data_IF_064857057373
#
_entry.id   IF_064857057373
#
_cell.length_a   1.000
_cell.length_b   1.000
_cell.length_c   1.000
_cell.angle_alpha   90.00
_cell.angle_beta   90.00
_cell.angle_gamma   90.00
#
_symmetry.space_group_name_H-M   'P 1'
#
loop_
_entity.id
_entity.type
_entity.pdbx_description
1 polymer ?
#
# COMPACT_ATOMS: atom_id res chain seq x y z
N UNK A 1 -31.21 3.09 -10.84
CA UNK A 1 -30.17 3.84 -10.30
C UNK A 1 -30.96 5.38 -9.43
N UNK A 2 -31.01 5.10 -8.28
CA UNK A 2 -32.16 5.54 -7.35
C UNK A 2 -32.03 7.08 -6.43
N UNK A 3 -30.92 7.03 -5.38
CA UNK A 3 -31.12 8.18 -4.67
C UNK A 3 -29.51 8.64 -4.23
N UNK A 4 -28.49 7.55 -3.94
CA UNK A 4 -27.42 7.38 -3.63
C UNK A 4 -26.56 8.50 -4.70
N UNK A 5 -26.62 8.76 -6.06
CA UNK A 5 -26.34 8.82 -7.16
C UNK A 5 -26.71 10.33 -7.09
N UNK A 6 -28.36 10.85 -6.99
CA UNK A 6 -28.31 12.26 -6.93
C UNK A 6 -28.06 13.10 -5.64
N UNK A 7 -28.19 12.26 -4.20
CA UNK A 7 -27.32 12.84 -3.39
C UNK A 7 -26.16 13.50 -3.26
N UNK A 8 -25.21 12.32 -4.08
CA UNK A 8 -24.13 12.26 -4.48
C UNK A 8 -23.73 13.90 -5.27
N UNK A 9 -24.52 13.74 -6.12
CA UNK A 9 -24.45 15.41 -7.37
C UNK A 9 -24.75 16.63 -6.25
N UNK A 10 -25.89 16.20 -5.66
CA UNK A 10 -26.45 17.74 -4.29
C UNK A 10 -25.52 17.77 -3.49
N UNK A 11 -24.44 16.94 -3.07
CA UNK A 11 -23.35 17.40 -2.56
C UNK A 11 -22.23 17.92 -2.83
N UNK A 12 -22.07 17.33 -3.94
CA UNK A 12 -21.17 18.22 -4.75
C UNK A 12 -21.13 19.26 -5.34
N UNK A 13 -22.24 19.71 -5.90
CA UNK A 13 -23.04 21.11 -5.92
C UNK A 13 -22.64 21.90 -4.44
N UNK A 14 -23.16 21.20 -3.69
CA UNK A 14 -22.91 22.36 -2.23
C UNK A 14 -21.42 22.01 -1.78
N UNK A 15 -20.53 21.39 -2.72
CA UNK A 15 -19.25 21.80 -2.19
C UNK A 15 -18.53 22.21 -3.12
N UNK A 16 -19.04 22.93 -4.03
CA UNK A 16 -18.72 23.54 -5.53
C UNK A 16 -17.55 22.86 -6.59
N UNK A 17 -17.74 21.07 -6.32
CA UNK A 17 -16.91 19.66 -6.84
C UNK A 17 -15.67 20.00 -6.49
N UNK A 18 -15.30 20.00 -5.50
CA UNK A 18 -13.37 20.33 -4.82
C UNK A 18 -13.40 19.00 -4.30
N UNK A 19 -14.26 18.34 -4.19
CA UNK A 19 -14.38 16.70 -3.22
C UNK A 19 -13.60 16.04 -4.14
N UNK A 20 -13.13 14.70 -4.40
CA UNK A 20 -12.43 14.23 -5.19
C UNK A 20 -13.82 12.85 -4.55
N UNK A 21 -14.36 12.20 -5.58
CA UNK A 21 -15.80 11.36 -5.58
C UNK A 21 -15.14 10.29 -6.17
N UNK A 22 -15.80 9.22 -4.46
CA UNK A 22 -14.99 7.57 -5.15
C UNK A 22 -16.23 7.16 -5.73
N UNK A 23 -16.43 6.61 -5.82
CA UNK A 23 -17.81 6.00 -6.68
C UNK A 23 -17.64 4.39 -5.71
N UNK A 24 -17.96 4.44 -4.68
CA UNK A 24 -17.49 3.05 -3.83
C UNK A 24 -18.73 2.38 -4.68
N UNK A 25 -18.28 0.74 -4.76
CA UNK A 25 -19.42 -0.22 -5.42
C UNK A 25 -19.16 -1.19 -3.99
N UNK A 26 -20.44 -1.28 -3.58
CA UNK A 26 -20.54 -2.49 -2.66
C UNK A 26 -19.84 -3.61 -3.06
N UNK A 27 -19.06 -4.21 -1.73
CA UNK A 27 -17.91 -5.04 -2.45
C UNK A 27 -16.80 -4.89 -3.34
N UNK A 28 -17.00 -3.89 -3.45
CA UNK A 28 -15.70 -3.51 -4.26
C UNK A 28 -14.54 -1.66 -4.32
N UNK A 29 -15.01 -1.53 -3.08
CA UNK A 29 -14.75 -0.17 -2.25
C UNK A 29 -13.02 0.05 -2.16
N UNK A 30 -13.14 0.98 -2.49
CA UNK A 30 -11.25 1.92 -2.76
C UNK A 30 -11.15 1.67 -1.09
N UNK A 31 -9.59 1.28 -1.10
CA UNK A 31 -8.50 1.17 0.12
C UNK A 31 -8.54 2.83 1.09
N UNK A 32 -8.82 3.80 0.20
CA UNK A 32 -9.22 4.82 1.23
C UNK A 32 -11.01 5.32 1.79
N UNK A 33 -11.66 4.44 1.13
CA UNK A 33 -13.28 4.38 1.77
C UNK A 33 -13.33 3.52 2.67
N UNK A 34 -12.60 2.19 2.61
CA UNK A 34 -12.49 1.71 3.49
C UNK A 34 -11.32 1.72 4.76
N UNK A 35 -10.39 2.61 4.68
CA UNK A 35 -10.00 3.21 5.64
C UNK A 35 -10.47 4.05 6.77
N UNK A 36 -11.56 4.83 6.65
CA UNK A 36 -12.59 5.76 7.16
C UNK A 36 -13.16 4.73 8.58
N UNK A 37 -13.27 3.32 8.50
CA UNK A 37 -14.25 2.34 9.54
C UNK A 37 -12.72 1.15 9.85
N UNK A 38 -12.41 1.81 10.87
CA UNK A 38 -10.70 1.00 11.47
C UNK A 38 -11.44 -0.48 12.07
N UNK A 39 -12.65 -0.61 11.84
CA UNK A 39 -12.96 -2.04 12.60
C UNK A 39 -13.61 -3.06 11.64
N UNK A 40 -13.45 -2.61 10.20
CA UNK A 40 -14.39 -2.61 9.00
C UNK A 40 -15.10 -2.01 8.97
N UNK A 41 -15.86 -2.43 7.63
CA UNK A 41 -17.55 -2.22 7.16
C UNK A 41 -18.08 -3.39 7.55
N UNK A 42 -19.59 -3.47 8.00
CA UNK A 42 -19.83 -4.69 7.57
C UNK A 42 -21.12 -4.51 6.74
N UNK A 43 -21.30 -5.36 5.67
CA UNK A 43 -22.73 -4.90 4.89
C UNK A 43 -23.47 -5.91 5.05
N UNK A 44 -24.34 -4.72 5.73
CA UNK A 44 -25.83 -5.25 6.04
C UNK A 44 -27.07 -5.74 4.86
N UNK A 45 -27.51 -6.32 4.66
CA UNK A 45 -28.87 -7.04 3.70
C UNK A 45 -29.44 -5.67 3.65
N UNK A 46 -29.60 -4.51 3.38
CA UNK A 46 -30.40 -3.28 3.01
C UNK A 46 -31.00 -3.01 1.49
N UNK A 47 -31.95 -3.48 1.37
CA UNK A 47 -32.67 -2.22 0.37
C UNK A 47 -34.09 -2.70 0.17
N UNK A 48 -35.03 -1.65 0.53
CA UNK A 48 -36.27 -1.93 0.33
C UNK A 48 -36.80 -2.86 -1.45
N UNK A 49 -37.99 -3.71 -0.93
CA UNK A 49 -39.01 -4.14 -0.60
C UNK A 49 -39.41 -3.88 0.47
N UNK A 50 -38.40 -4.48 1.52
CA UNK A 50 -37.85 -4.06 3.19
C UNK A 50 -37.00 -4.90 3.19
N UNK A 51 -35.48 -4.29 3.23
CA UNK A 51 -34.48 -4.60 4.53
C UNK A 51 -34.67 -6.93 4.35
N UNK A 52 -33.22 -6.69 4.17
CA UNK A 52 -32.40 -8.15 4.69
C UNK A 52 -33.41 -9.66 3.94
N UNK A 53 -32.69 -10.22 3.21
CA UNK A 53 -31.98 -11.47 3.23
C UNK A 53 -31.13 -11.99 2.67
N UNK A 54 -30.34 -12.79 3.28
CA UNK A 54 -28.93 -13.67 3.02
C UNK A 54 -27.89 -13.60 1.62
N UNK A 55 -26.69 -13.19 2.59
CA UNK A 55 -25.38 -13.15 1.83
C UNK A 55 -24.46 -13.84 1.49
N UNK A 56 -24.54 -14.88 0.23
CA UNK A 56 -23.51 -15.62 -0.10
C UNK A 56 -21.82 -14.98 -0.21
N UNK A 57 -21.05 -15.90 0.11
CA UNK A 57 -19.84 -15.47 0.06
C UNK A 57 -18.76 -15.60 -0.85
N UNK A 58 -18.50 -14.11 -1.08
CA UNK A 58 -17.74 -13.57 -2.44
C UNK A 58 -16.69 -14.41 -2.89
N UNK A 59 -16.22 -15.51 -2.15
CA UNK A 59 -15.43 -16.15 -2.89
C UNK A 59 -16.09 -17.64 -2.90
N UNK A 60 -17.19 -17.88 -3.07
CA UNK A 60 -17.83 -19.02 -3.30
C UNK A 60 -17.78 -19.08 -4.80
N UNK A 61 -18.12 -18.31 -5.46
CA UNK A 61 -18.30 -18.40 -6.84
C UNK A 61 -16.64 -17.68 -7.96
N UNK A 62 -15.61 -17.89 -7.29
CA UNK A 62 -14.78 -17.29 -7.70
C UNK A 62 -13.92 -17.76 -8.87
N UNK A 63 -13.86 -16.89 -10.22
CA UNK A 63 -13.14 -17.68 -11.22
C UNK A 63 -11.58 -17.28 -11.20
N UNK A 64 -11.25 -18.00 -11.76
CA UNK A 64 -9.14 -18.16 -12.05
C UNK A 64 -8.92 -16.79 -12.67
N UNK A 65 -8.19 -16.25 -11.78
CA UNK A 65 -7.37 -15.43 -13.37
C UNK A 65 -5.67 -15.61 -13.16
N UNK A 66 -5.07 -14.93 -14.07
CA UNK A 66 -3.58 -15.77 -14.00
C UNK A 66 -3.20 -14.13 -14.53
N UNK A 67 -1.98 -14.05 -13.94
CA UNK A 67 -1.26 -12.82 -13.97
C UNK A 67 -0.02 -13.24 -14.87
N UNK A 68 1.10 -12.46 -15.25
CA UNK A 68 2.21 -12.76 -15.72
C UNK A 68 3.14 -11.51 -15.34
N UNK A 69 4.17 -12.00 -14.83
CA UNK A 69 5.10 -10.85 -14.20
C UNK A 69 6.60 -11.17 -15.39
N UNK A 70 6.52 -10.01 -16.35
CA UNK A 70 7.80 -10.04 -17.08
C UNK A 70 8.13 -8.74 -17.07
N UNK A 71 9.61 -8.89 -17.43
CA UNK A 71 10.41 -7.79 -18.01
C UNK A 71 11.69 -7.69 -17.37
N UNK A 72 13.20 -7.11 -17.89
CA UNK A 72 13.86 -7.02 -17.64
C UNK A 72 14.38 -6.20 -16.68
N UNK A 73 14.21 -4.93 -17.01
CA UNK A 73 14.68 -3.11 -15.83
C UNK A 73 13.53 -3.22 -15.71
N UNK A 74 12.46 -3.23 -16.02
CA UNK A 74 11.15 -2.59 -15.37
C UNK A 74 10.07 -4.07 -15.54
N UNK A 75 10.06 -4.60 -14.27
CA UNK A 75 8.82 -5.91 -14.51
C UNK A 75 7.62 -5.01 -13.94
N UNK A 76 6.95 -5.93 -14.85
CA UNK A 76 5.12 -5.43 -14.95
C UNK A 76 4.42 -6.93 -14.79
N UNK A 77 3.45 -6.71 -13.89
CA UNK A 77 2.30 -7.39 -13.65
C UNK A 77 1.12 -7.81 -14.48
N UNK A 78 0.38 -8.43 -15.45
CA UNK A 78 -0.29 -8.01 -16.25
C UNK A 78 -1.44 -9.28 -16.20
N UNK A 79 -2.38 -9.13 -16.38
CA UNK A 79 -3.23 -10.16 -16.86
C UNK A 79 -3.66 -11.24 -17.67
N UNK A 80 -3.48 -11.81 -18.20
CA UNK A 80 -3.57 -13.08 -18.94
C UNK A 80 -4.37 -14.35 -18.99
N UNK A 81 -4.82 -14.70 -20.36
CA UNK A 81 -5.60 -16.23 -20.19
C UNK A 81 -5.27 -17.04 -19.22
N UNK A 82 -6.22 -18.03 -18.51
CA UNK A 82 -5.79 -18.67 -17.08
C UNK A 82 -5.74 -20.03 -18.25
N UNK A 83 -4.58 -20.11 -18.69
CA UNK A 83 -4.49 -21.17 -19.50
C UNK A 83 -2.76 -21.75 -19.58
N UNK A 84 -2.58 -23.02 -19.79
CA UNK A 84 -1.62 -23.95 -19.63
C UNK A 84 -0.61 -22.81 -20.59
N UNK A 85 -1.50 -22.95 -22.00
CA UNK A 85 -0.59 -21.74 -23.45
C UNK A 85 -0.48 -20.53 -23.08
N UNK A 86 -0.57 -20.08 -21.99
CA UNK A 86 0.05 -18.78 -21.10
C UNK A 86 1.24 -18.69 -20.36
N UNK A 87 1.85 -19.78 -19.98
CA UNK A 87 2.94 -20.32 -19.39
C UNK A 87 4.23 -20.15 -19.79
N UNK A 88 5.17 -19.97 -19.51
CA UNK A 88 6.46 -20.21 -19.84
C UNK A 88 7.80 -20.22 -18.42
N UNK A 89 8.34 -21.55 -19.19
CA UNK A 89 9.24 -21.37 -17.59
C UNK A 89 10.36 -20.23 -17.91
N UNK A 90 10.35 -18.83 -17.95
CA UNK A 90 11.28 -18.07 -18.24
C UNK A 90 10.83 -17.05 -17.22
N UNK A 91 9.51 -17.04 -16.95
CA UNK A 91 8.37 -15.79 -16.50
C UNK A 91 7.78 -16.35 -15.01
N UNK A 92 7.98 -15.06 -14.31
CA UNK A 92 6.99 -15.80 -13.19
C UNK A 92 5.08 -15.34 -13.29
N UNK A 93 4.41 -16.25 -12.64
CA UNK A 93 2.81 -16.41 -12.62
C UNK A 93 2.43 -16.05 -11.14
N UNK A 94 1.42 -15.40 -11.72
CA UNK A 94 0.16 -15.34 -10.29
C UNK A 94 -0.82 -16.26 -10.46
N UNK A 95 -1.47 -17.42 -10.41
CA UNK A 95 -2.87 -18.10 -10.19
C UNK A 95 -3.59 -17.54 -8.81
N UNK A 96 -5.03 -16.45 -9.21
CA UNK A 96 -5.33 -15.90 -8.41
C UNK A 96 -7.15 -17.03 -8.12
N UNK A 97 -7.15 -18.06 -7.08
CA UNK A 97 -8.34 -18.70 -7.21
C UNK A 97 -9.20 -18.10 -5.65
N UNK A 98 -8.56 -16.85 -5.41
CA UNK A 98 -9.44 -16.35 -4.54
C UNK A 98 -9.12 -16.20 -3.25
N UNK A 99 -9.31 -16.99 -2.31
CA UNK A 99 -8.86 -17.80 -1.50
C UNK A 99 -7.04 -18.14 -1.32
N UNK A 100 -6.76 -18.72 -2.37
CA UNK A 100 -5.65 -19.09 -2.56
C UNK A 100 -4.93 -18.70 -3.67
N UNK A 101 -3.69 -18.18 -3.71
CA UNK A 101 -2.94 -17.23 -4.26
C UNK A 101 -1.22 -18.31 -4.49
N UNK A 102 -0.81 -18.61 -5.91
CA UNK A 102 0.02 -19.14 -6.04
C UNK A 102 1.10 -18.38 -6.75
N UNK A 103 2.19 -18.36 -6.56
CA UNK A 103 3.27 -17.19 -7.68
C UNK A 103 4.10 -18.64 -7.70
N UNK A 104 3.90 -18.75 -8.72
CA UNK A 104 4.84 -20.05 -9.61
C UNK A 104 6.04 -19.20 -10.39
N UNK A 105 6.96 -19.66 -9.71
CA UNK A 105 8.31 -18.96 -10.12
C UNK A 105 9.22 -20.66 -11.04
N UNK A 106 8.98 -20.50 -12.08
CA UNK A 106 9.43 -22.02 -12.97
C UNK A 106 11.15 -21.26 -12.57
N UNK A 107 12.35 -22.70 -12.93
CA UNK A 107 13.46 -22.56 -12.96
C UNK A 107 14.35 -21.22 -13.52
N UNK A 108 13.71 -21.42 -14.65
CA UNK A 108 14.26 -20.29 -15.62
C UNK A 108 14.05 -18.70 -15.16
N UNK A 109 13.10 -18.21 -14.49
CA UNK A 109 12.44 -17.23 -13.90
C UNK A 109 13.17 -15.84 -13.53
N UNK A 110 13.38 -14.65 -13.99
CA UNK A 110 14.17 -13.58 -13.43
C UNK A 110 13.84 -13.39 -12.15
N UNK A 111 14.99 -12.96 -11.41
CA UNK A 111 15.24 -12.16 -10.31
C UNK A 111 14.52 -10.87 -9.96
N UNK A 112 14.54 -10.38 -10.80
CA UNK A 112 13.45 -9.12 -10.64
C UNK A 112 11.80 -9.65 -10.73
N UNK A 113 11.81 -10.56 -11.59
CA UNK A 113 10.33 -10.78 -11.87
C UNK A 113 9.46 -11.89 -10.82
N UNK A 114 10.64 -12.50 -9.91
CA UNK A 114 10.37 -12.89 -8.87
C UNK A 114 10.09 -11.89 -7.17
N UNK A 115 10.62 -11.41 -7.21
CA UNK A 115 10.52 -9.99 -6.32
C UNK A 115 8.86 -9.53 -6.59
N UNK A 116 9.30 -9.03 -8.35
CA UNK A 116 7.76 -8.53 -8.48
C UNK A 116 6.50 -8.74 -8.54
N UNK A 117 6.63 -10.16 -8.43
CA UNK A 117 5.12 -11.08 -8.46
C UNK A 117 4.81 -11.28 -7.16
N UNK A 118 6.10 -11.62 -6.36
CA UNK A 118 5.95 -11.59 -4.69
C UNK A 118 5.28 -10.25 -4.11
N UNK A 119 5.69 -9.26 -4.72
CA UNK A 119 4.93 -8.05 -4.42
C UNK A 119 3.70 -8.19 -4.73
N UNK A 120 2.94 -8.10 -5.76
CA UNK A 120 1.64 -8.39 -6.69
C UNK A 120 0.82 -9.47 -5.71
N UNK A 121 1.33 -10.78 -5.57
CA UNK A 121 0.92 -11.48 -5.03
C UNK A 121 0.34 -11.40 -3.29
N UNK A 122 1.49 -10.40 -2.59
CA UNK A 122 1.63 -10.21 -1.43
C UNK A 122 0.09 -9.02 -0.85
N UNK A 123 0.24 -7.98 -2.17
CA UNK A 123 -0.55 -7.47 -1.95
C UNK A 123 -2.41 -7.87 -2.41
N UNK A 124 -2.20 -8.65 -3.46
CA UNK A 124 -3.43 -9.47 -4.01
C UNK A 124 -3.67 -10.01 -2.30
N UNK A 125 -2.67 -10.41 -1.45
CA UNK A 125 -3.38 -11.43 -0.12
C UNK A 125 -3.93 -10.41 0.66
N UNK A 126 -3.12 -9.39 1.20
CA UNK A 126 -3.28 -8.56 1.98
C UNK A 126 -4.16 -7.28 1.95
N UNK A 127 -3.95 -6.35 0.87
CA UNK A 127 -4.52 -5.82 0.37
C UNK A 127 -6.25 -5.99 -0.36
N UNK A 128 -6.00 -6.51 -1.36
CA UNK A 128 -7.25 -6.99 -2.13
C UNK A 128 -8.32 -7.98 -1.38
N UNK A 129 -7.54 -8.63 -0.67
CA UNK A 129 -8.42 -10.37 0.01
C UNK A 129 -8.14 -9.67 1.75
N UNK A 130 -7.94 -8.95 2.25
CA UNK A 130 -8.03 -8.42 3.78
C UNK A 130 -7.12 -9.51 4.45
N UNK A 131 -5.86 -10.00 3.67
CA UNK A 131 -5.44 -11.19 4.49
C UNK A 131 -5.77 -12.50 4.69
N UNK A 132 -7.31 -12.55 3.82
CA UNK A 132 -7.83 -13.69 4.49
C UNK A 132 -7.48 -14.75 2.98
N UNK A 133 -6.66 -14.40 2.06
CA UNK A 133 -5.88 -15.61 0.98
C UNK A 133 -4.62 -16.06 1.79
N UNK A 134 -4.30 -17.20 1.36
CA UNK A 134 -2.94 -17.50 1.67
C UNK A 134 -2.15 -17.29 -0.03
N UNK A 135 -1.17 -17.32 0.34
CA UNK A 135 0.01 -17.11 -0.90
C UNK A 135 0.64 -18.35 -0.59
N UNK A 136 0.70 -19.28 -1.47
CA UNK A 136 1.98 -20.50 -1.77
C UNK A 136 2.95 -20.24 -3.05
N UNK A 137 4.37 -20.18 -2.52
CA UNK A 137 5.28 -20.35 -3.40
C UNK A 137 5.69 -21.22 -3.91
N UNK A 138 5.55 -21.60 -5.35
CA UNK A 138 6.11 -22.84 -5.98
C UNK A 138 7.33 -22.31 -6.61
N UNK A 139 8.51 -23.09 -6.09
CA UNK A 139 9.63 -22.56 -6.22
C UNK A 139 10.46 -23.70 -6.69
N UNK A 140 11.02 -24.14 -5.85
CA UNK A 140 12.15 -25.73 -5.77
C UNK A 140 11.04 -26.24 -6.01
N UNK A 141 9.97 -26.50 -5.97
CA UNK A 141 8.61 -27.48 -6.51
C UNK A 141 8.24 -27.43 -7.32
N UNK A 142 8.26 -26.13 -8.24
CA UNK A 142 7.55 -25.19 -9.08
C UNK A 142 6.56 -26.57 -9.89
N UNK A 143 7.23 -27.43 -10.04
CA UNK A 143 6.09 -28.94 -10.89
C UNK A 143 5.44 -29.46 -10.39
N UNK A 144 5.39 -29.84 -8.85
CA UNK A 144 4.90 -30.56 -8.12
C UNK A 144 3.31 -30.30 -7.02
N UNK A 145 3.04 -29.21 -7.18
CA UNK A 145 1.94 -28.68 -6.83
C UNK A 145 0.28 -28.95 -7.87
N UNK A 146 -0.33 -29.98 -7.09
CA UNK A 146 -1.47 -30.64 -7.48
C UNK A 146 -2.53 -29.24 -7.58
N UNK A 147 -2.54 -28.18 -6.89
CA UNK A 147 -4.04 -27.57 -6.75
C UNK A 147 -3.63 -26.67 -8.00
N UNK A 148 -2.41 -25.72 -8.13
CA UNK A 148 -1.94 -25.21 -9.13
C UNK A 148 -1.97 -26.28 -10.07
N UNK A 149 -1.66 -27.24 -11.06
CA UNK A 149 -1.43 -28.06 -11.85
C UNK A 149 -2.80 -28.13 -12.78
N UNK A 150 -4.10 -28.87 -11.57
CA UNK A 150 -5.11 -28.66 -11.97
C UNK A 150 -6.04 -28.24 -13.09
N UNK A 151 -5.13 -26.87 -13.00
CA UNK A 151 -6.14 -25.71 -13.61
C UNK A 151 -5.44 -25.64 -15.15
N UNK A 152 -4.54 -26.17 -15.23
CA UNK A 152 -3.48 -26.25 -16.08
C UNK A 152 -3.71 -27.79 -16.73
N UNK A 153 -4.33 -28.81 -16.70
CA UNK A 153 -4.71 -30.14 -17.47
C UNK A 153 -4.01 -31.17 -16.54
N UNK A 154 -3.60 -30.67 -15.23
CA UNK A 154 -2.56 -31.64 -14.29
C UNK A 154 -1.13 -31.86 -13.92
N UNK A 155 -0.54 -32.72 -13.21
CA UNK A 155 0.99 -32.40 -13.48
C UNK A 155 2.06 -32.74 -14.25
N UNK A 156 0.99 -33.66 -15.18
CA UNK A 156 1.83 -34.05 -16.49
C UNK A 156 1.72 -32.99 -17.36
N UNK A 157 1.11 -31.43 -17.33
CA UNK A 157 1.53 -30.57 -18.27
C UNK A 157 2.17 -29.72 -17.82
N UNK A 158 2.86 -29.92 -17.04
CA UNK A 158 3.87 -29.14 -16.37
C UNK A 158 5.35 -29.30 -17.49
N UNK A 159 5.90 -31.09 -17.67
CA UNK A 159 6.36 -31.08 -18.75
C UNK A 159 6.07 -30.69 -20.36
N UNK A 160 5.38 -30.09 -20.72
CA UNK A 160 5.01 -29.14 -22.13
C UNK A 160 5.12 -27.96 -21.87
N UNK A 161 5.33 -27.43 -20.91
CA UNK A 161 5.34 -25.51 -20.57
C UNK A 161 6.64 -25.54 -21.64
N UNK A 162 6.21 -24.70 -22.45
CA UNK A 162 7.55 -23.72 -23.64
C UNK A 162 8.44 -23.15 -22.13
N UNK A 163 9.65 -23.41 -22.53
CA UNK A 163 11.08 -22.76 -22.57
C UNK A 163 10.84 -21.15 -22.36
N UNK A 164 11.52 -20.67 -21.78
CA UNK A 164 12.27 -19.12 -21.91
C UNK A 164 12.68 -18.84 -23.14
N UNK A 165 11.82 -17.54 -23.63
CA UNK A 165 12.01 -17.16 -24.47
C UNK A 165 12.88 -15.55 -24.43
N UNK A 166 13.71 -15.96 -24.96
CA UNK A 166 14.54 -13.92 -24.50
C UNK A 166 13.41 -12.98 -25.60
N UNK A 167 12.45 -12.63 -25.32
CA UNK A 167 11.92 -11.94 -26.35
C UNK A 167 11.03 -10.77 -25.01
N UNK A 168 11.77 -10.34 -24.02
CA UNK A 168 11.61 -9.61 -22.54
C UNK A 168 11.17 -7.97 -23.25
N UNK A 169 12.37 -7.38 -23.83
CA UNK A 169 12.55 -6.05 -24.90
C UNK A 169 11.52 -6.09 -25.73
N UNK A 170 11.07 -7.19 -26.73
CA UNK A 170 10.25 -7.34 -27.80
C UNK A 170 8.59 -7.23 -27.30
N UNK A 171 8.59 -7.41 -26.07
CA UNK A 171 7.46 -8.10 -25.79
C UNK A 171 6.29 -6.31 -24.98
N UNK A 172 7.31 -5.74 -24.31
CA UNK A 172 7.38 -4.79 -24.00
C UNK A 172 7.23 -3.49 -24.85
N UNK A 173 8.17 -3.25 -25.96
CA UNK A 173 8.15 -2.62 -26.96
C UNK A 173 6.75 -2.76 -27.98
N UNK A 174 6.55 -3.88 -28.03
CA UNK A 174 4.61 -3.74 -28.65
C UNK A 174 3.97 -3.54 -27.96
N UNK A 175 3.71 -3.88 -26.23
CA UNK A 175 2.46 -3.31 -25.87
C UNK A 175 2.86 -1.95 -25.34
N UNK A 176 4.20 -1.36 -25.22
CA UNK A 176 4.10 0.67 -25.35
C UNK A 176 3.33 1.11 -26.13
N UNK A 177 4.21 0.97 -27.40
CA UNK A 177 3.52 1.14 -28.69
C UNK A 177 2.21 1.09 -29.03
N UNK A 178 1.46 0.42 -28.01
CA UNK A 178 -0.05 0.22 -28.66
C UNK A 178 -0.57 1.50 -27.16
N UNK A 179 -0.05 1.49 -26.31
CA UNK A 179 -0.78 1.90 -25.28
C UNK A 179 -0.91 3.91 -25.98
N UNK A 180 -2.43 4.42 -25.19
CA UNK A 180 -3.14 5.24 -26.54
C UNK A 180 -3.52 6.33 -25.19
N UNK A 181 -2.85 7.73 -25.37
CA UNK A 181 -4.06 8.76 -24.76
C UNK A 181 -4.91 9.40 -25.89
N UNK A 182 -6.07 9.52 -25.13
CA UNK A 182 -7.18 9.90 -25.45
C UNK A 182 -7.60 11.17 -25.38
N UNK A 183 -7.67 12.63 -25.97
CA UNK A 183 -8.28 14.17 -25.13
C UNK A 183 -10.42 13.53 -25.21
N UNK A 184 -10.74 13.33 -24.01
CA UNK A 184 -12.43 13.34 -24.41
C UNK A 184 -13.07 14.97 -24.15
N UNK A 185 -13.72 14.81 -24.34
CA UNK A 185 -15.09 16.38 -24.79
C UNK A 185 -16.45 15.63 -25.11
N UNK A 186 -17.05 16.34 -24.27
CA UNK A 186 -18.66 16.41 -24.76
C UNK A 186 -19.37 17.11 -25.25
N UNK A 187 -18.52 18.71 -25.87
CA UNK A 187 -18.77 19.95 -26.09
C UNK A 187 -20.03 19.93 -26.97
N UNK A 188 -19.99 19.08 -27.88
CA UNK A 188 -21.06 18.13 -29.28
C UNK A 188 -22.45 17.56 -28.64
N UNK A 189 -22.43 17.38 -27.39
CA UNK A 189 -23.29 16.97 -26.47
C UNK A 189 -23.79 15.62 -26.93
N UNK A 190 -22.55 14.53 -27.27
CA UNK A 190 -22.30 13.36 -27.44
C UNK A 190 -20.68 13.39 -26.87
N UNK A 191 -20.36 12.36 -26.11
CA UNK A 191 -18.77 12.25 -25.83
C UNK A 191 -18.02 11.56 -27.29
N UNK A 192 -16.68 12.67 -27.56
CA UNK A 192 -15.83 12.41 -28.57
C UNK A 192 -14.05 12.47 -27.71
N UNK A 193 -13.91 10.98 -28.32
CA UNK A 193 -12.83 10.84 -28.03
C UNK A 193 -11.76 11.23 -29.22
N UNK A 194 -10.69 11.89 -28.82
CA UNK A 194 -9.72 12.37 -30.14
C UNK A 194 -8.22 11.96 -29.37
N UNK A 195 -7.41 11.19 -30.24
CA UNK A 195 -6.58 10.91 -29.74
C UNK A 195 -5.31 11.82 -29.97
N UNK A 196 -4.45 11.72 -28.99
CA UNK A 196 -3.50 12.65 -28.69
C UNK A 196 -2.18 12.22 -28.67
N UNK A 197 -1.94 11.31 -28.38
CA UNK A 197 -0.63 10.30 -28.59
C UNK A 197 -0.90 8.66 -28.18
N UNK A 198 0.43 8.01 -28.90
CA UNK A 198 0.44 6.77 -29.15
C UNK A 198 1.90 6.30 -28.88
N UNK A 199 2.31 5.19 -27.95
CA UNK A 199 3.37 4.86 -27.62
C UNK A 199 3.87 5.37 -26.36
N UNK A 200 4.61 5.98 -26.33
CA UNK A 200 5.80 6.98 -25.44
C UNK A 200 4.79 8.70 -24.94
N UNK A 201 3.85 8.01 -24.08
CA UNK A 201 2.63 9.43 -23.82
C UNK A 201 3.69 10.01 -22.87
N UNK A 202 3.67 11.50 -22.54
CA UNK A 202 3.99 12.27 -21.93
C UNK A 202 3.45 12.90 -20.94
N UNK A 203 3.61 13.23 -19.71
CA UNK A 203 3.19 14.15 -18.84
C UNK A 203 2.46 15.60 -19.37
N UNK A 204 3.44 16.04 -20.36
CA UNK A 204 2.86 17.76 -20.77
C UNK A 204 1.95 17.37 -21.79
N UNK A 205 1.54 16.54 -22.07
CA UNK A 205 0.51 15.61 -23.19
C UNK A 205 -0.90 15.87 -22.20
N UNK A 206 -1.15 16.05 -21.10
CA UNK A 206 -2.19 16.23 -20.26
C UNK A 206 -2.23 17.87 -20.11
N UNK A 207 -3.54 18.23 -20.40
CA UNK A 207 -3.90 19.68 -20.09
C UNK A 207 -4.60 19.41 -19.09
N UNK A 208 -4.51 20.51 -17.89
CA UNK A 208 -5.22 20.88 -16.68
C UNK A 208 -6.75 21.06 -17.27
N UNK A 209 -6.65 22.13 -17.84
CA UNK A 209 -8.19 21.95 -18.75
C UNK A 209 -8.97 20.76 -18.97
N UNK A 210 -8.54 20.00 -19.33
CA UNK A 210 -9.14 19.03 -20.37
C UNK A 210 -9.32 17.45 -19.33
N UNK A 211 -9.91 16.20 -19.69
CA UNK A 211 -9.95 15.39 -19.24
C UNK A 211 -9.56 14.43 -20.19
N UNK A 212 -9.02 13.10 -20.01
CA UNK A 212 -8.12 12.03 -21.19
C UNK A 212 -8.97 10.82 -20.79
N UNK A 213 -8.36 10.15 -21.44
CA UNK A 213 -8.44 8.18 -21.39
C UNK A 213 -7.04 8.46 -21.69
N UNK A 214 -6.38 7.33 -20.84
CA UNK A 214 -5.13 6.58 -20.90
C UNK A 214 -6.25 5.09 -21.40
N UNK A 215 -5.82 4.51 -22.79
CA UNK A 215 -5.59 3.32 -22.71
C UNK A 215 -4.73 2.08 -22.40
N UNK A 216 -4.25 1.55 -21.47
CA UNK A 216 -2.77 0.98 -21.37
C UNK A 216 -3.33 -0.21 -21.45
N UNK A 217 -4.10 -0.96 -22.34
CA UNK A 217 -3.99 -2.18 -22.95
C UNK A 217 -4.03 -3.01 -22.29
N UNK A 218 -2.97 -4.12 -21.81
CA UNK A 218 -3.45 -4.76 -20.47
C UNK A 218 -3.13 -4.35 -19.18
N UNK A 219 -3.31 -3.01 -19.04
CA UNK A 219 -3.07 -2.08 -17.74
C UNK A 219 -4.16 -1.33 -17.33
N UNK A 220 -5.32 -1.57 -18.39
CA UNK A 220 -6.66 -1.47 -17.93
C UNK A 220 -6.92 0.30 -18.54
N UNK A 221 -8.60 0.87 -18.50
CA UNK A 221 -8.15 2.04 -18.84
C UNK A 221 -8.37 2.81 -17.81
N UNK A 222 -7.85 4.27 -17.95
CA UNK A 222 -7.40 5.30 -16.62
C UNK A 222 -8.28 6.59 -17.71
N UNK A 223 -8.89 7.24 -16.62
CA UNK A 223 -9.92 8.58 -16.59
C UNK A 223 -9.35 9.59 -15.69
N UNK A 224 -7.99 10.31 -16.71
CA UNK A 224 -7.92 11.03 -16.15
C UNK A 224 -8.31 12.68 -16.41
N UNK A 225 -8.71 13.74 -15.33
CA UNK A 225 -9.12 14.74 -15.59
C UNK A 225 -8.31 15.66 -14.71
N UNK A 226 -8.30 16.86 -15.66
CA UNK A 226 -7.29 17.91 -15.47
C UNK A 226 -8.16 18.98 -14.69
N UNK A 227 -7.35 20.01 -13.36
CA UNK A 227 -8.09 20.87 -12.32
C UNK A 227 -8.86 21.94 -12.91
N UNK A 228 -8.43 22.33 -14.06
CA UNK A 228 -9.35 22.93 -14.66
C UNK A 228 -10.77 23.05 -15.66
N UNK A 229 -11.12 21.29 -15.48
CA UNK A 229 -12.36 20.83 -15.96
C UNK A 229 -13.60 21.20 -15.20
N UNK A 230 -14.64 21.46 -15.80
CA UNK A 230 -15.79 21.89 -15.36
C UNK A 230 -16.18 20.90 -14.42
N UNK A 231 -17.52 21.17 -14.07
CA UNK A 231 -18.29 19.71 -12.89
C UNK A 231 -18.55 18.67 -13.66
N UNK A 232 -19.15 19.58 -14.94
CA UNK A 232 -20.11 18.44 -15.33
C UNK A 232 -18.93 17.11 -15.97
N UNK A 233 -17.58 17.47 -16.92
CA UNK A 233 -16.21 16.47 -17.11
C UNK A 233 -16.41 15.83 -16.01
N UNK A 234 -15.83 16.44 -14.88
CA UNK A 234 -15.66 15.47 -13.93
C UNK A 234 -16.49 14.79 -13.36
N UNK A 235 -17.74 14.75 -13.27
CA UNK A 235 -18.83 13.99 -12.63
C UNK A 235 -19.13 13.16 -13.70
N UNK A 236 -19.20 13.25 -15.25
CA UNK A 236 -19.22 12.15 -16.48
C UNK A 236 -17.57 11.14 -16.28
N UNK A 237 -16.49 11.25 -15.46
CA UNK A 237 -15.37 10.89 -15.96
C UNK A 237 -15.21 9.43 -16.32
N UNK A 238 -16.08 8.40 -15.32
CA UNK A 238 -16.70 7.35 -14.78
C UNK A 238 -17.33 6.72 -16.06
N UNK A 239 -18.35 7.58 -16.21
CA UNK A 239 -18.94 7.28 -17.42
C UNK A 239 -18.33 7.36 -18.88
N UNK A 240 -17.45 8.07 -19.30
CA UNK A 240 -16.61 8.32 -20.23
C UNK A 240 -15.95 7.46 -20.34
N UNK A 241 -15.01 6.34 -19.35
CA UNK A 241 -14.58 5.30 -19.36
C UNK A 241 -15.82 4.21 -19.84
N UNK A 242 -16.72 4.08 -19.14
CA UNK A 242 -17.53 2.71 -19.64
C UNK A 242 -17.72 2.71 -20.65
N UNK A 243 -18.39 4.00 -21.40
CA UNK A 243 -18.57 4.45 -22.96
C UNK A 243 -17.44 3.97 -23.66
N UNK A 244 -16.04 4.44 -23.15
CA UNK A 244 -15.18 3.91 -24.38
C UNK A 244 -14.87 2.40 -24.22
N UNK A 245 -15.11 1.84 -23.37
CA UNK A 245 -14.91 0.59 -23.33
C UNK A 245 -16.30 -0.41 -24.36
N UNK A 246 -17.25 0.08 -24.26
CA UNK A 246 -18.62 0.24 -25.36
C UNK A 246 -18.13 0.16 -26.82
N UNK A 247 -17.27 1.36 -27.04
CA UNK A 247 -16.95 2.10 -28.08
C UNK A 247 -16.10 0.97 -28.68
N UNK A 248 -14.78 0.64 -28.03
CA UNK A 248 -13.91 -0.41 -28.41
C UNK A 248 -13.98 -1.75 -28.60
N UNK A 249 -15.09 -1.89 -28.08
CA UNK A 249 -15.83 -3.32 -27.87
C UNK A 249 -14.64 -4.20 -26.95
N UNK A 250 -14.46 -3.73 -26.05
CA UNK A 250 -13.42 -4.40 -25.17
C UNK A 250 -14.23 -5.06 -24.49
N UNK A 251 -13.17 -6.05 -23.62
CA UNK A 251 -14.11 -7.11 -22.46
C UNK A 251 -14.96 -6.61 -21.29
N UNK A 252 -16.03 -6.96 -20.76
CA UNK A 252 -16.64 -6.00 -19.93
C UNK A 252 -15.66 -5.96 -18.70
N UNK A 253 -14.56 -7.27 -18.20
CA UNK A 253 -14.01 -7.08 -17.16
C UNK A 253 -12.93 -6.22 -17.40
N UNK A 254 -12.57 -5.22 -18.54
CA UNK A 254 -11.18 -4.52 -18.27
C UNK A 254 -11.94 -3.57 -17.44
N UNK A 255 -10.97 -3.46 -16.50
CA UNK A 255 -11.14 -2.19 -15.57
C UNK A 255 -10.94 -0.85 -15.94
N UNK A 256 -11.94 0.03 -15.28
CA UNK A 256 -12.08 1.61 -15.49
C UNK A 256 -11.61 2.33 -14.41
N UNK A 257 -10.36 3.38 -14.10
CA UNK A 257 -10.23 4.05 -12.89
C UNK A 257 -10.20 5.58 -13.49
N UNK A 258 -11.12 6.43 -12.49
CA UNK A 258 -10.84 7.95 -12.84
C UNK A 258 -10.00 8.33 -11.98
N UNK A 259 -9.09 9.43 -12.42
CA UNK A 259 -7.93 9.85 -12.09
C UNK A 259 -8.37 11.25 -11.83
N UNK A 260 -7.91 12.16 -10.86
CA UNK A 260 -7.63 13.59 -11.05
C UNK A 260 -6.27 14.35 -10.65
N UNK A 261 -5.69 15.13 -11.52
CA UNK A 261 -4.45 15.82 -11.72
C UNK A 261 -4.07 16.24 -10.04
N UNK A 262 -2.96 15.84 -10.02
CA UNK A 262 -2.35 15.83 -8.69
C UNK A 262 -2.33 15.02 -7.80
N UNK A 263 -3.33 13.71 -8.01
CA UNK A 263 -3.33 12.57 -6.92
C UNK A 263 -3.27 11.38 -7.79
N UNK A 264 -2.53 11.36 -9.02
CA UNK A 264 -2.27 9.75 -9.91
C UNK A 264 -1.70 8.98 -9.08
N UNK A 265 -1.89 7.77 -9.46
CA UNK A 265 -1.84 6.63 -8.32
C UNK A 265 0.14 5.94 -9.04
N UNK A 266 0.40 5.33 -9.02
CA UNK A 266 1.27 4.77 -9.13
C UNK A 266 1.06 3.74 -10.51
N UNK A 267 -0.01 3.20 -10.68
CA UNK A 267 -1.16 2.23 -11.38
C UNK A 267 -1.00 2.87 -12.61
N UNK A 268 -0.83 4.49 -12.60
CA UNK A 268 -1.22 5.38 -13.95
C UNK A 268 -0.15 5.93 -14.18
N UNK A 269 1.10 6.50 -13.58
CA UNK A 269 2.33 7.10 -13.00
C UNK A 269 3.17 6.35 -14.46
N UNK A 270 3.30 5.08 -13.86
CA UNK A 270 4.42 3.86 -14.40
C UNK A 270 4.06 4.20 -16.15
N UNK A 271 2.77 4.58 -16.61
CA UNK A 271 2.63 4.25 -18.12
C UNK A 271 3.47 6.08 -18.91
N UNK A 272 3.84 6.84 -18.67
CA UNK A 272 4.09 8.23 -18.66
C UNK A 272 5.91 7.81 -18.71
N UNK A 273 6.39 8.32 -19.26
CA UNK A 273 8.20 7.94 -19.91
C UNK A 273 8.89 9.36 -18.88
N UNK A 274 8.18 10.20 -18.60
CA UNK A 274 8.86 11.25 -18.08
C UNK A 274 7.91 11.79 -16.71
N UNK A 275 7.34 11.03 -16.28
CA UNK A 275 6.50 11.58 -14.87
C UNK A 275 7.46 12.07 -13.92
N UNK A 276 7.29 13.22 -13.91
CA UNK A 276 7.94 13.74 -12.38
C UNK A 276 6.53 14.02 -11.64
N UNK A 277 7.10 12.97 -10.52
CA UNK A 277 6.38 13.42 -9.47
C UNK A 277 6.65 14.52 -8.25
N UNK A 278 5.81 15.19 -8.75
CA UNK A 278 5.50 16.84 -8.16
C UNK A 278 5.99 16.95 -6.41
N UNK A 279 6.86 17.05 -6.76
CA UNK A 279 8.32 17.20 -5.39
C UNK A 279 7.32 16.24 -4.35
N UNK A 280 7.35 15.22 -3.86
CA UNK A 280 6.63 14.71 -2.72
C UNK A 280 7.26 15.17 -1.66
N UNK A 281 6.02 16.04 -0.69
CA UNK A 281 7.01 16.51 0.37
C UNK A 281 7.00 15.23 1.22
N UNK A 282 8.15 14.91 1.58
CA UNK A 282 8.58 14.42 2.44
C UNK A 282 7.77 14.10 3.41
N UNK A 283 6.96 13.14 3.45
CA UNK A 283 6.26 13.38 4.94
C UNK A 283 6.94 12.75 6.12
N UNK A 284 6.69 13.69 6.89
CA UNK A 284 7.59 13.77 8.06
C UNK A 284 7.72 12.48 8.45
N UNK A 285 8.94 11.54 8.88
CA UNK A 285 9.11 10.29 9.46
C UNK A 285 9.12 10.82 11.24
N UNK A 286 8.43 10.25 11.88
CA UNK A 286 8.76 10.67 13.52
C UNK A 286 10.25 9.91 14.31
N UNK A 287 11.39 10.25 14.92
CA UNK A 287 11.82 9.94 15.15
C UNK A 287 11.95 9.67 16.80
N UNK A 288 12.74 8.79 17.20
CA UNK A 288 12.81 8.51 18.65
C UNK A 288 13.96 8.05 19.34
N UNK A 289 14.59 8.96 20.31
CA UNK A 289 15.99 8.75 20.85
C UNK A 289 15.92 8.50 22.20
N UNK A 290 16.69 7.85 22.65
CA UNK A 290 17.38 7.23 24.29
C UNK A 290 17.94 8.28 24.80
N UNK A 291 18.17 8.77 26.04
CA UNK A 291 18.66 9.82 26.55
C UNK A 291 18.93 8.92 28.07
N UNK A 292 20.61 8.58 28.13
CA UNK A 292 20.84 7.23 29.40
C UNK A 292 21.79 7.59 30.08
N UNK A 293 22.47 7.84 30.60
CA UNK A 293 23.28 7.77 31.92
C UNK A 293 24.09 6.48 32.05
N UNK A 294 23.80 5.49 31.70
CA UNK A 294 24.47 4.36 32.29
C UNK A 294 25.60 3.95 31.92
N UNK A 295 26.30 4.59 30.68
CA UNK A 295 27.42 4.28 30.24
C UNK A 295 28.62 5.27 30.98
N UNK A 296 27.57 5.76 32.16
CA UNK A 296 28.73 6.62 33.33
C UNK A 296 28.84 8.31 32.61
N UNK A 297 28.47 8.19 31.29
CA UNK A 297 28.53 9.99 31.11
C UNK A 297 26.97 9.94 29.96
N UNK A 298 26.23 10.82 30.36
CA UNK A 298 24.87 10.99 29.57
C UNK A 298 24.89 11.31 28.08
N UNK A 299 24.17 10.33 27.52
CA UNK A 299 24.54 10.12 25.74
C UNK A 299 22.81 10.12 25.56
N UNK A 300 23.46 10.35 24.06
CA UNK A 300 21.68 10.42 23.49
C UNK A 300 21.80 9.59 22.30
N UNK A 301 21.13 8.40 21.84
CA UNK A 301 21.29 7.84 20.57
C UNK A 301 19.66 8.16 20.27
N UNK A 302 19.65 7.16 19.02
CA UNK A 302 18.70 6.98 17.69
C UNK A 302 17.98 5.56 17.84
N UNK A 303 16.66 5.55 18.48
CA UNK A 303 16.40 4.14 17.86
C UNK A 303 15.28 3.75 16.74
N UNK A 304 16.12 3.43 15.73
CA UNK A 304 15.45 2.96 14.74
C UNK A 304 14.25 2.04 14.45
N UNK A 305 13.35 2.14 13.83
CA UNK A 305 12.29 1.30 13.64
C UNK A 305 11.54 1.43 14.90
N UNK A 306 11.50 2.00 16.07
CA UNK A 306 10.72 1.90 17.03
C UNK A 306 9.08 1.73 16.93
N UNK A 307 8.91 0.46 18.06
CA UNK A 307 7.82 0.41 18.40
C UNK A 307 7.28 -0.14 19.85
N UNK A 308 6.39 -0.22 20.85
CA UNK A 308 6.39 -0.27 21.99
C UNK A 308 6.68 -1.98 22.42
N UNK A 309 6.77 -3.04 21.51
CA UNK A 309 7.38 -4.11 21.23
C UNK A 309 8.36 -4.07 19.97
N UNK A 310 9.42 -5.11 20.33
CA UNK A 310 10.15 -4.82 19.16
C UNK A 310 9.74 -6.19 18.17
N UNK A 311 8.92 -5.78 17.46
CA UNK A 311 8.79 -6.88 16.65
C UNK A 311 10.24 -7.49 16.14
N UNK A 312 10.35 -8.75 15.76
CA UNK A 312 12.01 -9.18 15.29
C UNK A 312 11.84 -9.01 13.86
N UNK A 313 11.39 -8.29 13.33
CA UNK A 313 11.02 -8.19 11.81
C UNK A 313 11.75 -6.26 11.19
N UNK A 314 13.25 -6.48 11.31
CA UNK A 314 13.74 -6.03 10.25
C UNK A 314 15.33 -4.49 10.59
N UNK A 315 16.34 -5.39 10.74
CA UNK A 315 17.70 -4.52 10.20
C UNK A 315 18.10 -5.56 9.71
N UNK A 316 18.74 -5.72 8.41
CA UNK A 316 19.87 -7.16 7.61
C UNK A 316 21.07 -6.58 7.88
N UNK A 317 21.51 -6.61 9.44
CA UNK A 317 23.18 -6.44 9.89
C UNK A 317 23.15 -7.11 11.07
N UNK A 318 23.68 -8.16 10.49
CA UNK A 318 23.49 -9.46 11.97
C UNK A 318 24.88 -9.14 13.55
N UNK A 319 23.72 -9.00 14.72
CA UNK A 319 24.45 -9.90 16.04
C UNK A 319 23.43 -11.08 16.64
N UNK A 320 22.40 -10.18 16.28
CA UNK A 320 20.92 -10.77 17.41
C UNK A 320 20.47 -11.90 17.09
N UNK A 321 21.10 -12.59 15.81
CA UNK A 321 20.31 -14.32 15.18
C UNK A 321 20.63 -15.27 16.34
N UNK A 322 21.14 -15.33 16.87
CA UNK A 322 21.89 -16.10 18.29
C UNK A 322 21.02 -16.24 19.61
N UNK A 323 19.68 -15.33 20.15
CA UNK A 323 19.48 -15.16 20.99
C UNK A 323 18.16 -15.86 20.70
N UNK A 324 17.96 -16.40 22.32
CA UNK A 324 16.47 -17.48 22.29
C UNK A 324 15.12 -16.39 22.06
N UNK A 325 13.96 -16.58 21.53
CA UNK A 325 13.19 -15.73 21.44
C UNK A 325 12.82 -15.28 22.46
N UNK A 326 12.63 -15.88 23.64
CA UNK A 326 12.44 -15.38 25.08
C UNK A 326 13.34 -14.45 25.50
N UNK A 327 14.49 -14.24 25.14
CA UNK A 327 15.61 -12.92 24.85
C UNK A 327 14.84 -11.82 24.22
N UNK A 328 14.11 -11.81 23.39
CA UNK A 328 14.00 -11.00 22.42
C UNK A 328 12.46 -9.93 22.62
N UNK A 329 12.32 -10.47 23.62
CA UNK A 329 10.78 -10.25 24.16
C UNK A 329 10.53 -9.51 25.23
N UNK A 330 11.60 -8.70 25.95
CA UNK A 330 12.43 -7.69 26.79
C UNK A 330 12.69 -6.72 25.79
N UNK A 331 12.66 -6.37 24.70
CA UNK A 331 13.29 -5.36 24.45
C UNK A 331 12.40 -3.90 24.18
N UNK A 332 11.64 -3.04 25.04
CA UNK A 332 10.76 -2.41 24.46
C UNK A 332 11.41 -1.02 23.94
N UNK A 333 10.74 0.07 22.67
CA UNK A 333 11.65 0.84 22.66
C UNK A 333 11.05 1.99 23.81
N UNK A 334 10.76 2.01 24.55
CA UNK A 334 10.56 2.50 25.85
C UNK A 334 11.44 2.07 26.99
N UNK A 335 12.36 2.66 27.32
CA UNK A 335 12.89 1.96 28.67
C UNK A 335 12.85 2.96 29.36
N UNK A 336 11.85 1.95 30.58
CA UNK A 336 11.20 2.50 31.94
C UNK A 336 12.96 3.35 32.75
N UNK A 337 13.61 2.47 32.50
CA UNK A 337 14.47 3.35 33.30
C UNK A 337 15.54 4.56 32.73
N UNK A 338 15.29 5.18 31.74
CA UNK A 338 16.01 6.42 31.03
C UNK A 338 14.48 7.20 30.60
N UNK A 339 15.09 8.25 30.05
CA UNK A 339 14.12 9.38 29.13
C UNK A 339 13.95 8.82 27.85
N UNK A 340 13.26 9.19 27.28
CA UNK A 340 13.08 9.28 25.31
C UNK A 340 12.45 10.93 24.74
N UNK A 341 13.05 10.90 23.93
CA UNK A 341 12.71 11.44 23.05
C UNK A 341 11.92 11.68 21.65
N UNK A 342 10.54 11.51 21.43
CA UNK A 342 9.88 11.48 20.33
C UNK A 342 9.88 12.77 19.67
N UNK A 343 10.59 12.53 18.66
CA UNK A 343 10.35 14.05 17.49
C UNK A 343 8.96 13.50 16.40
N UNK A 344 7.76 14.46 16.67
CA UNK A 344 6.65 14.39 16.24
C UNK A 344 6.36 15.35 15.26
N UNK A 345 6.95 15.82 15.33
CA UNK A 345 7.06 17.78 13.91
C UNK A 345 6.77 18.54 14.70
N UNK A 346 5.58 18.03 14.60
CA UNK A 346 4.62 19.34 15.44
C UNK A 346 4.65 19.55 16.95
N UNK A 347 4.80 18.68 17.60
CA UNK A 347 5.31 18.00 19.03
C UNK A 347 7.00 17.70 19.24
N UNK A 348 7.09 17.76 20.35
CA UNK A 348 8.34 17.19 20.64
C UNK A 348 7.74 16.61 22.33
N UNK A 349 8.08 14.89 22.34
CA UNK A 349 7.27 14.32 23.63
C UNK A 349 8.57 14.10 24.45
N UNK A 350 8.79 14.08 25.83
CA UNK A 350 9.71 13.80 26.06
C UNK A 350 9.30 12.82 27.42
N UNK A 351 9.41 11.60 26.92
CA UNK A 351 8.81 10.57 27.91
C UNK A 351 9.77 10.21 29.23
N UNK A 352 9.09 10.18 30.35
CA UNK A 352 10.21 9.85 31.32
C UNK A 352 9.79 8.12 32.08
N UNK A 353 10.24 7.56 31.85
CA UNK A 353 10.60 5.97 32.12
C UNK A 353 10.36 6.10 33.92
N UNK A 354 9.86 5.33 34.37
CA UNK A 354 9.42 4.86 36.11
C UNK A 354 10.91 5.11 36.75
N UNK A 355 11.76 4.42 36.29
CA UNK A 355 13.32 4.18 37.42
C UNK A 355 14.28 5.80 36.26
N UNK A 356 14.19 6.44 35.51
CA UNK A 356 15.18 7.67 35.14
C UNK A 356 15.18 8.60 36.18
N UNK A 357 16.67 8.84 36.09
CA UNK A 357 17.47 9.35 37.40
C UNK A 357 17.38 10.93 36.67
N UNK A 358 17.37 12.33 37.87
CA UNK A 358 17.33 13.42 37.82
C UNK A 358 18.21 13.85 36.06
N UNK A 359 19.07 13.68 36.40
CA UNK A 359 20.87 13.99 35.33
C UNK A 359 19.52 13.71 34.30
N UNK A 360 19.02 12.36 33.56
CA UNK A 360 18.52 11.85 32.00
C UNK A 360 17.09 12.96 32.10
N UNK A 361 16.61 13.19 33.08
CA UNK A 361 15.60 14.04 32.80
C UNK A 361 15.77 15.56 32.71
N UNK A 362 16.57 16.25 32.94
CA UNK A 362 17.04 17.17 33.24
C UNK A 362 18.13 17.63 31.09
N UNK A 363 18.89 16.64 31.43
CA UNK A 363 19.32 16.37 29.97
C UNK A 363 18.42 15.83 29.20
N UNK A 364 17.13 15.62 28.99
CA UNK A 364 16.76 15.40 27.92
C UNK A 364 15.55 16.48 27.65
N UNK A 365 14.85 17.10 28.53
CA UNK A 365 14.72 18.51 28.42
C UNK A 365 16.03 19.48 27.58
N UNK A 366 16.97 19.60 28.29
CA UNK A 366 18.06 20.12 27.37
C UNK A 366 18.05 19.63 26.00
N UNK A 367 18.61 18.31 25.87
CA UNK A 367 18.75 18.56 24.64
C UNK A 367 17.24 18.37 23.38
N UNK A 368 16.08 18.31 24.17
CA UNK A 368 14.60 18.92 23.44
C UNK A 368 14.49 20.13 23.05
N UNK A 369 15.32 21.09 23.84
CA UNK A 369 15.09 22.56 23.37
C UNK A 369 16.11 22.42 22.74
N UNK A 370 17.69 22.29 22.62
CA UNK A 370 18.31 22.51 21.69
C UNK A 370 17.97 21.98 20.29
N UNK A 371 17.50 20.92 20.31
CA UNK A 371 16.76 20.20 18.81
C UNK A 371 15.59 21.37 18.27
N UNK A 372 15.13 22.04 19.56
CA UNK A 372 13.79 23.05 18.67
C UNK A 372 14.63 23.77 17.95
N UNK A 373 15.84 24.40 18.56
CA UNK A 373 16.19 25.50 18.44
C UNK A 373 17.17 25.30 17.55
N UNK A 374 18.11 24.32 17.03
CA UNK A 374 18.93 24.29 15.68
C UNK A 374 18.58 24.09 14.55
N UNK A 375 17.29 24.09 14.18
CA UNK A 375 16.41 23.96 13.48
C UNK A 375 16.78 23.59 11.97
N UNK A 376 16.92 22.02 11.38
CA UNK A 376 17.48 21.50 10.26
C UNK A 376 15.93 21.46 9.24
N UNK A 377 14.76 21.48 9.65
CA UNK A 377 13.90 20.77 9.17
C UNK A 377 12.67 22.22 8.92
N UNK A 378 12.00 22.48 8.15
CA UNK A 378 10.95 23.42 8.39
C UNK A 378 9.83 23.06 9.60
N UNK A 379 9.72 23.50 10.51
CA UNK A 379 8.85 23.73 12.02
C UNK A 379 7.42 24.63 12.16
N UNK A 380 6.43 23.98 12.26
CA UNK A 380 5.41 24.98 12.55
C UNK A 380 5.84 26.21 13.86
N UNK A 381 5.22 27.19 14.12
CA UNK A 381 5.71 28.21 14.76
C UNK A 381 5.42 27.77 16.43
N UNK A 382 4.19 26.81 16.14
CA UNK A 382 3.50 26.55 17.76
C UNK A 382 4.07 25.10 18.11
N UNK A 383 5.24 24.85 17.18
CA UNK A 383 5.64 23.61 17.98
C UNK A 383 6.08 23.80 19.55
N UNK A 384 5.84 22.39 20.33
CA UNK A 384 6.14 22.51 22.13
C UNK A 384 6.49 21.12 22.21
N UNK A 385 7.33 21.02 23.59
CA UNK A 385 7.83 20.25 24.07
C UNK A 385 6.77 20.09 25.46
N UNK A 386 6.13 18.57 25.62
CA UNK A 386 5.68 17.77 26.01
C UNK A 386 5.76 17.43 26.47
N UNK A 387 5.81 16.77 28.39
CA UNK A 387 6.99 15.80 28.94
C UNK A 387 5.36 14.81 29.37
N UNK A 388 5.67 13.52 29.13
CA UNK A 388 4.82 12.61 29.46
C UNK A 388 5.66 11.42 30.87
N UNK A 389 5.22 10.82 31.19
CA UNK A 389 5.90 9.79 32.71
C UNK A 389 5.03 8.49 31.81
N UNK A 390 5.88 7.74 32.16
CA UNK A 390 5.54 5.84 32.01
C UNK A 390 4.16 6.03 32.14
N UNK A 391 3.32 5.01 32.11
CA UNK A 391 1.85 4.71 32.11
C UNK A 391 0.57 5.94 32.31
N UNK A 392 1.23 7.20 32.27
CA UNK A 392 0.48 8.27 31.58
C UNK A 392 0.27 8.69 29.96
N UNK A 393 0.54 7.85 29.13
CA UNK A 393 0.89 8.53 27.85
C UNK A 393 -0.42 8.53 27.38
N UNK A 394 -0.28 9.97 26.42
CA UNK A 394 -1.37 10.26 26.04
C UNK A 394 -2.17 9.74 24.53
N UNK A 395 -3.11 9.76 24.50
CA UNK A 395 -3.86 8.69 22.93
C UNK A 395 -2.54 9.78 21.49
N UNK A 396 -2.45 10.87 21.95
CA UNK A 396 -1.50 11.72 20.72
C UNK A 396 0.11 11.01 21.22
N UNK A 397 0.54 10.84 21.91
CA UNK A 397 1.51 10.04 21.66
C UNK A 397 1.55 8.59 21.18
N UNK A 398 0.44 7.77 22.08
CA UNK A 398 0.21 6.33 21.41
C UNK A 398 0.21 6.26 19.68
N UNK A 399 -0.57 7.43 18.99
CA UNK A 399 -0.50 6.83 17.67
C UNK A 399 0.77 6.69 16.91
N UNK A 400 1.94 7.02 17.57
CA UNK A 400 2.96 6.62 16.52
C UNK A 400 3.92 5.49 17.03
N UNK A 401 3.17 4.71 18.01
CA UNK A 401 3.63 3.37 18.11
C UNK A 401 2.36 2.20 16.96
N UNK A 402 2.95 1.47 16.55
CA UNK A 402 2.75 0.45 15.27
C UNK A 402 1.06 -0.43 16.58
N UNK A 403 1.29 -0.72 17.78
CA UNK A 403 0.86 -1.61 18.69
C UNK A 403 1.08 -1.06 19.92
N UNK A 404 0.16 -0.74 20.70
CA UNK A 404 0.09 -0.26 21.73
C UNK A 404 -0.91 -1.02 23.07
N UNK A 405 -0.39 -1.80 24.06
CA UNK A 405 -1.02 -2.44 25.04
C UNK A 405 -0.35 -1.58 26.13
N UNK A 406 -2.16 -1.11 27.04
CA UNK A 406 -1.74 0.12 28.31
C UNK A 406 -1.24 -1.14 28.98
N UNK A 407 -1.34 -2.66 29.53
CA UNK A 407 -1.29 -3.33 30.54
C UNK A 407 0.58 -3.59 30.39
N UNK A 408 1.19 -3.24 29.62
CA UNK A 408 2.58 -3.54 29.80
C UNK A 408 3.38 -3.17 30.60
N UNK A 409 3.31 -2.03 30.91
CA UNK A 409 3.91 -1.40 32.55
C UNK A 409 2.84 -1.43 33.30
N UNK A 410 1.82 -2.07 33.92
CA UNK A 410 0.95 -2.73 34.65
C UNK A 410 1.63 -3.72 35.42
N UNK A 411 2.56 -4.23 35.40
CA UNK A 411 2.94 -5.98 36.03
C UNK A 411 4.21 -5.41 36.46
N UNK A 412 4.63 -5.41 37.93
CA UNK A 412 6.14 -5.33 38.42
C UNK A 412 6.90 -7.16 37.84
N UNK A 413 6.06 -7.76 37.50
CA UNK A 413 7.00 -8.89 37.01
C UNK A 413 7.65 -8.80 35.97
N UNK A 414 7.83 -7.69 35.37
CA UNK A 414 8.35 -7.03 33.67
C UNK A 414 9.19 -5.97 33.79
N UNK A 415 9.77 -5.83 35.40
CA UNK A 415 10.52 -4.60 34.89
C UNK A 415 12.11 -4.65 34.61
N UNK A 416 12.59 -3.89 33.86
CA UNK A 416 13.93 -4.45 33.25
C UNK A 416 15.09 -4.52 34.43
N UNK A 417 14.77 -4.13 35.49
CA UNK A 417 15.73 -4.35 37.02
C UNK A 417 14.70 -6.24 36.70
N UNK A 418 13.71 -6.94 36.97
CA UNK A 418 13.02 -8.12 37.23
C UNK A 418 14.02 -8.82 35.76
N UNK A 419 13.84 -8.58 34.66
CA UNK A 419 14.31 -9.19 33.72
C UNK A 419 15.39 -9.35 33.85
N UNK A 420 16.58 -8.33 34.49
CA UNK A 420 17.94 -8.49 34.45
C UNK A 420 18.27 -9.05 35.70
N UNK A 421 18.03 -9.51 36.50
CA UNK A 421 17.97 -10.25 37.78
C UNK A 421 17.78 -11.72 37.37
N UNK A 422 16.86 -12.17 36.05
CA UNK A 422 16.42 -13.31 35.89
C UNK A 422 17.72 -13.81 34.87
N UNK A 423 17.64 -12.77 33.89
CA UNK A 423 18.89 -13.55 33.06
C UNK A 423 20.05 -13.28 32.98
N UNK A 424 20.91 -12.45 34.78
CA UNK A 424 22.41 -12.68 35.03
C UNK A 424 22.67 -13.39 36.39
N UNK A 425 20.99 -13.93 36.79
CA UNK A 425 21.99 -14.56 38.53
C UNK A 425 21.48 -16.23 38.09
N UNK A 426 22.18 -16.72 37.09
CA UNK A 426 22.36 -18.17 37.44
C UNK A 426 23.55 -18.35 37.49
#
# INVERSE_FOLDING_TARGET
MGTAAIKTVEMDQALAGLPVQYREIQCHESALFLSYFPDGIRYLSGGYESGYHHVEDMLKDWKPRLFHCKGKRNVRCAQVECKDKSLNLGDVFILDLGRELFVWMPPESGRLERIKGMACAKNIALVERHGQAKVHILDSDWDQDETFWSHFGGKSAAKKIARARNDDEDYWKRTSEQVTLYKVSDASGTMKVTKIAQGEVKQSELDTKDAFILDAVNGGIFVWVGKGCNIDERSNALLWGENYLKQKKLPKWTQVTSVLEGVEPSSFTQWFGDWEEGKKKKSFEPRLFQVSDNSGKLLVEEIANFDQEVSAILNPFDMYRMLPKEMLQGFQSLDGDDVMILDALNSIYVWVGAGANPKEKEGAQNTAKKYLQQGALPRHKNTTIETIYQAKETPTFKKFFRKWDDKLFQSDDRSVESMRKLLFNR
#
